data_IF_541998963463
#
_entry.id   IF_541998963463
#
_cell.length_a   1.000
_cell.length_b   1.000
_cell.length_c   1.000
_cell.angle_alpha   90.00
_cell.angle_beta   90.00
_cell.angle_gamma   90.00
#
_symmetry.space_group_name_H-M   'P 1'
#
loop_
_entity.id
_entity.type
_entity.pdbx_description
1 polymer ?
#
# COMPACT_ATOMS: atom_id res chain seq x y z
N UNK A 1 29.86 14.36 10.84
CA UNK A 1 30.02 13.14 9.36
C UNK A 1 29.66 11.98 10.18
N UNK A 2 30.54 11.64 11.27
CA UNK A 2 30.76 10.25 11.55
C UNK A 2 29.51 9.74 12.18
N UNK A 3 28.49 10.29 13.03
CA UNK A 3 27.47 9.61 13.70
C UNK A 3 26.36 8.88 12.53
N UNK A 4 25.86 9.26 11.14
CA UNK A 4 25.41 8.61 10.59
C UNK A 4 26.04 7.78 9.89
N UNK A 5 27.23 7.56 9.90
CA UNK A 5 28.13 6.61 9.25
C UNK A 5 28.14 5.21 10.29
N UNK A 6 28.46 5.49 11.90
CA UNK A 6 28.24 4.72 12.78
C UNK A 6 27.18 3.80 13.28
N UNK A 7 26.33 4.38 12.50
CA UNK A 7 25.09 3.40 12.49
C UNK A 7 24.59 2.19 11.88
N UNK A 8 24.11 1.29 12.42
CA UNK A 8 23.87 -0.57 11.82
C UNK A 8 22.89 0.00 11.21
N UNK A 9 21.65 1.34 10.85
CA UNK A 9 20.74 1.18 10.14
C UNK A 9 20.53 0.46 8.55
N UNK A 10 19.12 0.08 8.62
CA UNK A 10 19.00 -0.09 7.02
C UNK A 10 19.19 1.15 6.50
N UNK A 11 19.39 0.68 5.16
CA UNK A 11 19.21 1.54 3.84
C UNK A 11 18.20 3.10 3.74
N UNK A 12 16.92 2.68 3.92
CA UNK A 12 15.57 3.69 3.69
C UNK A 12 15.06 4.03 5.24
N UNK A 13 16.20 3.61 6.38
CA UNK A 13 15.98 4.42 7.66
C UNK A 13 17.05 6.03 7.25
N UNK A 14 18.22 5.18 6.81
CA UNK A 14 19.63 6.26 6.31
C UNK A 14 18.98 7.14 5.61
N UNK A 15 18.26 6.81 4.78
CA UNK A 15 17.70 7.50 3.88
C UNK A 15 16.86 9.01 4.05
N UNK A 16 16.02 8.35 5.15
CA UNK A 16 14.71 9.13 6.14
C UNK A 16 15.53 10.07 6.68
N UNK A 17 16.48 9.89 7.42
CA UNK A 17 17.30 10.74 8.46
C UNK A 17 18.52 11.65 7.21
N UNK A 18 19.03 11.27 6.10
CA UNK A 18 19.53 12.15 5.25
C UNK A 18 18.53 13.18 4.57
N UNK A 19 17.61 12.99 4.04
CA UNK A 19 16.50 13.89 3.78
C UNK A 19 16.12 14.72 4.97
N UNK A 20 15.60 14.10 6.00
CA UNK A 20 15.45 15.32 6.84
C UNK A 20 16.06 16.34 7.25
N UNK A 21 17.50 15.74 7.50
CA UNK A 21 19.00 16.64 7.70
C UNK A 21 19.13 17.54 6.62
N UNK A 22 19.48 17.30 5.08
CA UNK A 22 19.14 17.96 3.97
C UNK A 22 18.04 19.05 4.07
N UNK A 23 16.68 18.51 4.44
CA UNK A 23 15.84 19.97 3.99
C UNK A 23 15.89 20.49 5.18
N UNK A 24 16.40 19.86 6.83
CA UNK A 24 16.32 21.20 7.66
C UNK A 24 17.16 22.57 7.56
N UNK A 25 18.87 21.44 7.08
CA UNK A 25 19.76 22.61 6.93
C UNK A 25 19.73 23.77 6.08
N UNK A 26 19.06 23.23 4.63
CA UNK A 26 18.41 24.20 3.48
C UNK A 26 17.50 25.30 4.01
N UNK A 27 16.80 24.23 4.82
CA UNK A 27 15.68 25.44 4.86
C UNK A 27 16.44 26.81 6.26
N UNK A 28 17.24 26.18 7.19
CA UNK A 28 17.67 27.04 7.99
C UNK A 28 18.43 28.38 7.13
N UNK A 29 19.54 27.64 5.81
CA UNK A 29 20.44 28.77 4.74
C UNK A 29 19.60 29.14 4.18
N UNK A 30 18.46 28.92 3.72
CA UNK A 30 17.61 29.68 2.72
C UNK A 30 16.67 30.85 3.11
N UNK A 31 16.23 30.50 4.74
CA UNK A 31 15.86 31.63 5.55
C UNK A 31 16.98 33.07 6.27
N UNK A 32 17.97 32.20 5.78
CA UNK A 32 18.76 33.19 6.40
C UNK A 32 19.22 32.48 7.97
N UNK A 33 18.85 32.02 8.47
CA UNK A 33 19.32 31.79 9.92
C UNK A 33 20.28 31.04 10.00
N UNK A 34 21.36 30.38 8.85
CA UNK A 34 22.17 29.89 9.18
C UNK A 34 23.14 30.64 7.88
N UNK A 35 24.44 30.62 7.64
CA UNK A 35 25.13 31.37 6.80
C UNK A 35 25.91 29.87 6.06
N UNK A 36 25.79 28.65 5.94
CA UNK A 36 25.98 27.59 5.93
C UNK A 36 25.06 26.42 5.45
N UNK A 37 25.34 25.64 4.78
CA UNK A 37 24.45 24.35 4.60
C UNK A 37 25.36 23.17 4.93
N UNK A 38 25.81 22.79 6.40
CA UNK A 38 26.14 21.34 6.57
C UNK A 38 26.03 20.25 5.87
N UNK A 39 24.77 20.26 5.40
CA UNK A 39 24.11 19.29 4.69
C UNK A 39 24.49 19.00 3.26
N UNK A 40 24.58 19.89 2.67
CA UNK A 40 24.79 19.87 1.24
C UNK A 40 25.66 18.86 0.71
N UNK A 41 26.64 18.53 0.93
CA UNK A 41 27.44 17.30 1.03
C UNK A 41 27.39 15.68 1.42
N UNK A 42 26.37 15.93 2.13
CA UNK A 42 25.93 14.68 2.69
C UNK A 42 25.38 13.28 1.20
N UNK A 43 26.44 12.10 1.27
CA UNK A 43 26.51 11.42 0.04
C UNK A 43 24.61 10.90 -0.06
N UNK A 44 24.55 10.82 -1.43
CA UNK A 44 22.87 10.26 -1.66
C UNK A 44 22.71 8.53 -0.87
N UNK A 45 21.94 8.19 -0.46
CA UNK A 45 22.04 7.22 -0.11
C UNK A 45 21.29 5.88 -1.56
N UNK A 46 22.21 5.06 -1.75
CA UNK A 46 21.81 3.77 -3.06
C UNK A 46 20.13 3.65 -2.48
N UNK A 47 18.86 3.75 -3.80
CA UNK A 47 17.95 2.99 -3.52
C UNK A 47 17.64 1.46 -3.67
N UNK A 48 17.85 0.70 -2.37
CA UNK A 48 17.95 -0.44 -2.41
C UNK A 48 15.79 -0.79 -3.27
N UNK A 49 15.75 -1.62 -4.65
CA UNK A 49 14.88 -1.90 -5.03
C UNK A 49 13.68 -2.92 -4.28
N UNK A 50 13.05 -2.54 -3.24
CA UNK A 50 12.36 -3.70 -2.74
C UNK A 50 11.48 -4.60 -3.56
N UNK A 51 11.56 -6.01 -3.24
CA UNK A 51 11.08 -7.35 -3.54
C UNK A 51 9.78 -6.90 -3.37
N UNK A 52 8.35 -7.24 -4.40
CA UNK A 52 6.99 -7.40 -3.80
C UNK A 52 7.11 -8.79 -2.60
N UNK A 53 6.45 -8.19 -1.91
CA UNK A 53 6.00 -9.29 -0.67
C UNK A 53 4.60 -9.55 -0.86
N UNK A 54 3.94 -10.33 -1.34
CA UNK A 54 2.50 -10.95 -0.95
C UNK A 54 2.14 -11.24 -0.15
N UNK A 55 1.40 -10.95 0.72
CA UNK A 55 0.85 -11.80 1.53
C UNK A 55 -0.21 -12.97 1.76
N UNK A 56 0.91 -14.41 1.51
CA UNK A 56 0.09 -15.88 1.54
C UNK A 56 -1.47 -15.75 1.69
N UNK A 57 -2.07 -16.44 0.51
CA UNK A 57 -3.69 -16.44 1.28
C UNK A 57 -3.98 -17.25 2.44
N UNK A 58 -2.92 -18.50 2.91
CA UNK A 58 -3.63 -18.96 4.27
C UNK A 58 -2.84 -18.47 5.50
N UNK A 59 -2.21 -17.06 5.01
CA UNK A 59 -2.36 -16.27 6.63
C UNK A 59 -3.23 -15.67 6.61
N UNK A 60 -3.96 -15.12 5.05
CA UNK A 60 -5.13 -14.02 5.07
C UNK A 60 -6.10 -14.86 6.02
N UNK A 61 -6.48 -16.32 5.65
CA UNK A 61 -7.66 -17.23 5.95
C UNK A 61 -7.15 -17.46 7.40
N UNK A 62 -6.13 -17.50 7.88
CA UNK A 62 -6.04 -17.82 9.68
C UNK A 62 -6.38 -16.41 10.10
N UNK A 63 -5.86 -15.30 9.79
CA UNK A 63 -6.33 -14.39 10.08
C UNK A 63 -7.65 -13.98 10.20
N UNK A 64 -8.18 -14.45 9.32
CA UNK A 64 -9.74 -14.17 9.12
C UNK A 64 -11.03 -15.22 9.82
N UNK A 65 -10.31 -15.94 10.34
CA UNK A 65 -10.81 -17.03 11.46
C UNK A 65 -10.91 -16.75 12.81
N UNK A 66 -9.83 -15.52 13.09
CA UNK A 66 -9.59 -15.12 14.37
C UNK A 66 -10.18 -13.54 14.72
N UNK A 67 -10.26 -12.99 13.72
CA UNK A 67 -10.62 -11.73 13.79
C UNK A 67 -11.95 -11.58 14.06
N UNK A 68 -12.74 -10.46 14.47
CA UNK A 68 -13.40 -9.98 14.75
C UNK A 68 -14.21 -9.47 13.29
N UNK A 69 -15.72 -9.53 13.44
CA UNK A 69 -16.44 -8.48 12.21
C UNK A 69 -15.94 -7.50 11.88
N UNK A 70 -15.13 -6.05 12.59
CA UNK A 70 -14.39 -5.04 12.17
C UNK A 70 -13.25 -5.46 11.71
N UNK A 71 -12.46 -6.24 12.21
CA UNK A 71 -10.91 -6.76 11.88
C UNK A 71 -11.25 -7.66 10.47
N UNK A 72 -12.43 -8.50 9.78
CA UNK A 72 -12.32 -9.13 8.82
C UNK A 72 -12.36 -7.98 7.44
N UNK A 73 -13.78 -7.09 8.02
CA UNK A 73 -13.61 -5.75 6.90
C UNK A 73 -12.40 -5.16 6.75
N UNK A 74 -11.38 -5.10 7.57
CA UNK A 74 -10.04 -4.04 7.74
C UNK A 74 -9.36 -5.08 6.67
N UNK A 75 -9.51 -6.60 6.82
CA UNK A 75 -8.38 -7.61 6.20
C UNK A 75 -8.67 -7.36 4.74
N UNK A 76 -10.30 -7.55 4.54
CA UNK A 76 -10.68 -7.72 3.02
C UNK A 76 -10.37 -6.36 2.32
N UNK A 77 -10.44 -5.29 2.93
CA UNK A 77 -10.52 -3.37 2.02
C UNK A 77 -8.82 -4.11 1.68
N UNK A 78 -7.72 -4.85 2.47
CA UNK A 78 -6.55 -4.45 2.27
C UNK A 78 -6.35 -5.60 1.16
N UNK A 79 -6.92 -6.82 1.31
CA UNK A 79 -6.26 -7.71 0.57
C UNK A 79 -7.04 -8.10 -0.73
N UNK A 80 -8.45 -7.77 -0.82
CA UNK A 80 -9.28 -7.40 -1.75
C UNK A 80 -9.68 -6.68 -2.85
N UNK A 81 -9.20 -5.11 -1.97
CA UNK A 81 -9.74 -4.31 -2.46
C UNK A 81 -8.46 -3.34 -2.80
N UNK A 82 -7.41 -3.96 -1.89
CA UNK A 82 -5.98 -3.20 -2.35
C UNK A 82 -5.90 -1.77 -1.77
N UNK A 83 -7.00 -1.70 -0.59
CA UNK A 83 -6.39 -0.67 0.06
C UNK A 83 -5.07 0.30 0.79
N UNK A 84 -5.17 1.46 0.99
CA UNK A 84 -3.63 1.98 2.03
C UNK A 84 -4.60 1.82 3.38
N UNK A 85 -3.78 2.10 4.02
CA UNK A 85 -4.16 2.17 5.60
C UNK A 85 -5.31 3.61 5.73
N UNK A 86 -4.74 4.54 5.06
CA UNK A 86 -5.30 5.75 5.35
C UNK A 86 -6.84 6.34 4.76
N UNK A 87 -6.81 4.90 3.46
CA UNK A 87 -8.62 4.26 3.12
C UNK A 87 -9.15 3.83 3.59
N UNK A 88 -8.43 2.59 4.23
CA UNK A 88 -9.07 1.39 5.10
C UNK A 88 -10.31 2.61 6.00
N UNK A 89 -9.43 3.28 6.94
CA UNK A 89 -9.60 3.96 7.87
C UNK A 89 -10.84 5.04 7.69
N UNK A 90 -10.88 5.70 6.64
CA UNK A 90 -11.46 6.69 5.84
C UNK A 90 -12.76 6.16 4.93
N UNK A 91 -12.98 4.64 4.90
CA UNK A 91 -14.08 4.35 3.94
C UNK A 91 -15.66 4.15 5.05
N UNK A 92 -16.22 5.23 4.16
CA UNK A 92 -17.60 5.51 4.66
C UNK A 92 -18.61 4.85 3.61
N UNK A 93 -19.96 4.71 3.81
CA UNK A 93 -21.41 3.81 2.96
C UNK A 93 -21.34 4.66 1.86
N UNK A 94 -21.49 6.21 1.88
CA UNK A 94 -21.68 6.46 0.33
C UNK A 94 -20.95 6.14 -0.67
N UNK A 95 -19.48 6.24 -0.80
CA UNK A 95 -18.51 5.73 -1.45
C UNK A 95 -19.17 4.44 -1.98
N UNK A 96 -19.67 3.51 -2.05
CA UNK A 96 -20.11 2.33 -2.42
C UNK A 96 -21.44 2.86 -3.98
N UNK A 97 -20.59 2.15 -4.80
CA UNK A 97 -21.34 2.73 -6.55
C UNK A 97 -22.11 1.40 -6.70
N UNK A 98 -23.19 1.45 -7.06
CA UNK A 98 -23.99 0.38 -8.02
C UNK A 98 -23.81 0.44 -9.41
N UNK A 99 -23.50 -0.57 -9.69
CA UNK A 99 -23.28 -0.27 -11.34
C UNK A 99 -23.39 -2.06 -11.98
N UNK A 100 -24.05 -1.80 -13.45
CA UNK A 100 -24.32 -2.77 -14.43
C UNK A 100 -23.10 -3.79 -14.55
N UNK A 101 -22.23 -4.13 -13.96
CA UNK A 101 -20.89 -4.79 -13.88
C UNK A 101 -20.52 -5.34 -12.29
N UNK A 102 -22.04 -4.46 -11.25
CA UNK A 102 -21.50 -5.10 -9.67
C UNK A 102 -21.11 -3.94 -9.00
N UNK A 103 -21.17 -3.81 -8.00
CA UNK A 103 -20.72 -2.61 -6.84
C UNK A 103 -18.91 -2.19 -7.07
N UNK A 104 -19.01 -1.10 -6.64
CA UNK A 104 -17.86 -0.77 -6.92
C UNK A 104 -17.42 0.20 -5.62
N UNK A 105 -16.16 0.34 -5.12
CA UNK A 105 -15.91 1.36 -3.96
C UNK A 105 -15.13 2.98 -4.52
N UNK A 106 -15.62 4.16 -4.25
CA UNK A 106 -14.75 5.39 -4.08
C UNK A 106 -13.81 5.29 -3.65
N UNK A 107 -12.31 5.53 -3.62
CA UNK A 107 -11.53 6.00 -3.07
C UNK A 107 -10.96 7.11 -3.27
N UNK A 108 -10.57 8.13 -2.25
CA UNK A 108 -10.30 9.15 -1.78
C UNK A 108 -9.06 9.33 -1.77
N UNK A 109 -7.75 9.54 -2.84
CA UNK A 109 -6.57 9.26 -2.04
C UNK A 109 -6.32 10.91 -2.03
N UNK A 110 -4.68 10.97 -1.63
CA UNK A 110 -3.88 12.77 -1.20
C UNK A 110 -4.22 13.03 -2.58
N UNK A 111 -4.22 14.43 -2.12
CA UNK A 111 -4.38 15.63 -3.39
C UNK A 111 -5.38 15.35 -4.11
N UNK A 112 -6.53 15.62 -3.47
CA UNK A 112 -7.88 14.86 -4.15
C UNK A 112 -8.52 13.55 -5.07
N UNK A 113 -7.28 12.96 -5.64
CA UNK A 113 -7.42 11.82 -6.59
C UNK A 113 -8.32 11.10 -6.32
N UNK A 114 -9.45 11.18 -6.79
CA UNK A 114 -10.08 9.87 -6.86
C UNK A 114 -9.79 8.33 -7.45
N UNK A 115 -10.23 7.63 -7.40
CA UNK A 115 -10.07 6.14 -8.13
C UNK A 115 -11.26 5.04 -7.79
N UNK A 116 -12.30 4.43 -8.70
CA UNK A 116 -12.86 3.55 -8.65
C UNK A 116 -12.38 2.52 -8.35
N UNK A 117 -12.74 1.36 -7.52
CA UNK A 117 -12.51 -0.03 -7.28
C UNK A 117 -13.23 -1.20 -6.74
N UNK A 118 -13.55 -2.25 -8.17
CA UNK A 118 -14.71 -3.46 -7.99
C UNK A 118 -14.40 -4.28 -6.92
N UNK A 119 -15.53 -3.72 -5.78
CA UNK A 119 -15.77 -4.75 -4.94
C UNK A 119 -16.86 -5.75 -4.91
N UNK A 120 -16.62 -7.31 -4.15
CA UNK A 120 -17.82 -7.87 -4.10
C UNK A 120 -19.01 -7.49 -3.27
N UNK A 121 -20.27 -8.20 -3.80
CA UNK A 121 -21.17 -7.92 -3.07
C UNK A 121 -21.66 -7.90 -2.02
N UNK A 122 -20.91 -8.59 -1.19
CA UNK A 122 -20.83 -9.18 0.08
C UNK A 122 -20.20 -7.89 1.18
N UNK A 123 -19.38 -7.35 0.34
CA UNK A 123 -18.60 -6.29 1.14
C UNK A 123 -19.09 -4.95 0.46
N UNK A 124 -19.65 -4.73 -0.41
CA UNK A 124 -20.91 -3.79 -0.97
C UNK A 124 -21.82 -3.68 0.45
N UNK A 125 -22.59 -4.73 0.42
CA UNK A 125 -23.51 -5.21 1.38
C UNK A 125 -23.11 -4.43 2.76
N UNK A 126 -21.79 -4.79 2.90
CA UNK A 126 -21.41 -4.57 4.52
C UNK A 126 -21.01 -3.14 4.60
N UNK A 127 -20.77 -2.93 3.77
CA UNK A 127 -19.93 -1.46 3.70
C UNK A 127 -21.43 -0.26 3.64
N UNK A 128 -22.87 -0.66 2.62
CA UNK A 128 -23.39 -0.10 2.27
C UNK A 128 -24.35 0.10 3.50
N UNK A 129 -24.32 -0.63 4.51
CA UNK A 129 -25.48 -1.19 5.42
C UNK A 129 -24.41 0.09 7.26
N UNK A 130 -23.99 0.40 6.82
CA UNK A 130 -23.11 1.09 7.96
C UNK A 130 -23.01 2.82 7.57
N UNK A 131 -24.27 2.92 9.12
CA UNK A 131 -24.83 4.91 9.42
C UNK A 131 -23.70 5.74 9.24
N UNK A 132 -23.11 5.74 8.26
CA UNK A 132 -21.96 6.71 7.87
C UNK A 132 -20.37 6.08 7.58
N UNK A 133 -19.91 6.44 8.55
CA UNK A 133 -18.34 6.07 8.44
C UNK A 133 -17.97 4.40 8.79
N UNK A 134 -17.48 3.51 8.06
CA UNK A 134 -17.48 2.05 7.90
C UNK A 134 -17.02 1.63 9.43
N UNK A 135 -15.94 3.19 9.91
CA UNK A 135 -15.38 2.69 11.29
C UNK A 135 -15.01 3.74 11.93
N UNK A 136 -16.16 4.43 12.77
CA UNK A 136 -16.61 5.69 13.47
C UNK A 136 -15.15 5.49 14.06
N UNK A 137 -14.86 6.59 14.52
CA UNK A 137 -13.77 7.18 14.99
C UNK A 137 -13.70 8.28 15.88
N UNK A 138 -13.19 8.87 17.05
CA UNK A 138 -13.74 10.12 17.83
C UNK A 138 -13.41 11.74 17.55
N UNK A 139 -11.92 11.66 16.44
CA UNK A 139 -12.16 12.95 16.24
C UNK A 139 -11.83 13.38 15.09
N UNK A 140 -12.14 12.55 13.62
CA UNK A 140 -12.31 12.65 12.37
C UNK A 140 -13.41 12.13 11.84
N UNK A 141 -14.09 11.54 13.05
CA UNK A 141 -15.48 11.31 12.34
C UNK A 141 -15.09 9.48 11.90
N UNK A 142 -13.89 9.16 11.55
CA UNK A 142 -13.97 7.76 11.81
C UNK A 142 -11.86 7.21 12.06
N UNK A 143 -11.33 6.22 12.37
CA UNK A 143 -10.36 5.99 12.93
C UNK A 143 -9.44 6.28 12.65
N UNK A 144 -8.20 6.56 13.36
CA UNK A 144 -7.17 6.81 12.93
C UNK A 144 -6.30 5.89 11.75
N UNK A 145 -5.17 5.88 10.94
CA UNK A 145 -4.51 4.84 10.29
C UNK A 145 -3.85 3.95 11.24
N UNK A 146 -3.70 4.22 12.59
CA UNK A 146 -2.50 3.72 13.42
C UNK A 146 -3.43 2.64 14.21
N UNK A 147 -4.85 2.64 14.36
CA UNK A 147 -5.68 1.65 15.04
C UNK A 147 -5.56 0.63 13.67
N UNK A 148 -5.64 0.62 12.95
CA UNK A 148 -5.89 -0.27 11.44
C UNK A 148 -4.95 -1.25 11.45
N UNK A 149 -3.51 -0.14 11.38
CA UNK A 149 -2.31 -0.91 11.32
C UNK A 149 -1.81 -1.94 12.48
N UNK A 150 -2.73 -1.39 13.49
CA UNK A 150 -2.53 -2.18 15.22
C UNK A 150 -3.43 -3.43 15.43
N UNK A 151 -4.43 -3.66 14.22
CA UNK A 151 -5.33 -4.56 14.30
C UNK A 151 -4.86 -5.33 13.62
N UNK A 152 -4.51 -5.01 12.27
CA UNK A 152 -4.09 -6.00 10.95
C UNK A 152 -2.43 -6.16 11.54
N UNK A 153 -1.99 -6.08 11.97
CA UNK A 153 -0.34 -6.36 12.49
C UNK A 153 -0.82 -7.58 13.96
N UNK A 154 -0.90 -6.98 14.43
CA UNK A 154 -1.71 -8.49 14.95
C UNK A 154 -2.45 -9.81 14.77
N UNK A 155 -3.35 -9.48 13.75
CA UNK A 155 -3.82 -10.78 13.18
C UNK A 155 -2.59 -11.46 12.17
N UNK A 156 -2.38 -10.72 11.64
CA UNK A 156 -0.91 -11.15 10.52
C UNK A 156 0.36 -12.12 11.55
N UNK A 157 1.20 -12.48 10.81
CA UNK A 157 2.30 -13.45 11.31
C UNK A 157 3.08 -12.46 10.91
N UNK A 158 3.95 -12.82 12.37
CA UNK A 158 5.18 -11.78 12.16
C UNK A 158 6.20 -11.70 10.65
N UNK A 159 6.83 -10.20 10.66
CA UNK A 159 7.00 -10.51 9.07
C UNK A 159 5.87 -9.57 7.91
N UNK A 160 4.67 -9.99 8.21
CA UNK A 160 3.64 -9.59 7.31
C UNK A 160 2.78 -8.83 7.90
N UNK A 161 2.24 -8.15 7.22
CA UNK A 161 1.75 -6.50 7.27
C UNK A 161 0.60 -5.80 6.34
N UNK A 162 0.01 -4.76 6.53
CA UNK A 162 -1.10 -4.04 5.93
C UNK A 162 -0.39 -3.76 4.70
N UNK A 163 0.35 -3.52 4.54
CA UNK A 163 1.20 -3.53 2.83
C UNK A 163 1.30 -4.51 2.24
N UNK A 164 1.52 -5.99 2.73
CA UNK A 164 1.77 -7.31 2.12
C UNK A 164 0.10 -7.56 1.58
N UNK A 165 -0.65 -6.98 2.13
CA UNK A 165 -2.40 -7.21 2.10
C UNK A 165 -2.37 -6.50 0.32
N UNK A 166 -1.71 -5.25 0.34
CA UNK A 166 -1.72 -4.60 -1.13
C UNK A 166 -1.19 -5.09 -1.96
N UNK A 167 0.26 -6.10 -1.74
CA UNK A 167 1.04 -6.17 -2.85
C UNK A 167 0.32 -7.73 -3.24
N UNK A 168 -0.47 -8.70 -2.06
CA UNK A 168 -1.12 -9.74 -2.78
C UNK A 168 -2.01 -9.22 -3.20
N UNK A 169 -2.58 -7.82 -2.90
CA UNK A 169 -4.02 -7.85 -4.38
C UNK A 169 -3.52 -7.58 -5.60
N UNK A 170 -2.30 -6.80 -5.47
CA UNK A 170 -1.56 -6.05 -6.94
C UNK A 170 -0.95 -7.52 -7.84
N UNK A 171 -0.67 -8.37 -6.79
CA UNK A 171 -0.05 -9.63 -7.48
C UNK A 171 -1.28 -10.65 -7.86
N UNK A 172 -2.10 -10.22 -7.41
CA UNK A 172 -3.79 -11.77 -7.73
C UNK A 172 -4.42 -10.86 -8.60
N UNK A 173 -4.33 -9.29 -9.09
CA UNK A 173 -5.20 -8.69 -10.36
C UNK A 173 -4.06 -8.49 -11.47
N UNK A 174 -2.66 -8.88 -11.01
CA UNK A 174 -2.05 -8.95 -12.34
C UNK A 174 -1.87 -10.03 -12.93
N UNK A 175 -2.05 -11.41 -12.05
CA UNK A 175 -1.99 -12.70 -12.66
C UNK A 175 -3.27 -13.29 -13.47
N UNK A 176 -4.35 -12.51 -12.69
CA UNK A 176 -5.42 -12.53 -13.66
C UNK A 176 -5.67 -11.79 -15.20
N UNK A 177 -5.01 -10.35 -14.57
CA UNK A 177 -5.63 -9.54 -16.00
C UNK A 177 -4.31 -9.33 -17.11
N UNK A 178 -2.79 -9.71 -16.48
CA UNK A 178 -1.82 -9.52 -17.15
C UNK A 178 -1.64 -7.82 -17.78
N UNK A 179 -2.50 -7.08 -17.25
CA UNK A 179 -2.35 -5.73 -17.32
C UNK A 179 -1.99 -4.78 -16.09
N UNK A 180 -0.74 -4.29 -16.66
CA UNK A 180 0.27 -3.75 -15.53
C UNK A 180 -0.57 -2.44 -15.17
N UNK A 181 -0.88 -1.48 -16.45
CA UNK A 181 -1.89 -0.30 -16.08
C UNK A 181 -3.42 -0.32 -15.66
N UNK A 182 -4.14 -1.34 -15.80
CA UNK A 182 -4.73 -1.49 -15.14
C UNK A 182 -5.02 -1.88 -13.83
N UNK A 183 -3.78 -2.53 -13.20
CA UNK A 183 -3.22 -2.55 -11.29
C UNK A 183 -2.86 -1.18 -10.92
N UNK A 184 -2.21 -0.34 -11.99
CA UNK A 184 -1.81 0.66 -11.23
C UNK A 184 -2.58 1.99 -11.16
N UNK A 185 -3.61 1.87 -11.95
CA UNK A 185 -5.47 2.06 -11.88
C UNK A 185 -5.60 2.08 -10.57
N UNK A 186 -5.95 0.63 -10.45
CA UNK A 186 -6.83 -0.05 -9.48
C UNK A 186 -5.84 0.38 -7.86
N UNK A 187 -4.73 0.84 -7.90
CA UNK A 187 -3.67 1.20 -6.87
C UNK A 187 -3.50 2.47 -6.65
N UNK A 188 -3.92 3.25 -7.68
CA UNK A 188 -3.54 5.09 -7.65
C UNK A 188 -2.28 4.89 -7.58
N UNK A 189 -1.53 4.48 -7.91
CA UNK A 189 0.09 4.86 -8.66
C UNK A 189 -0.03 5.94 -9.74
N UNK A 190 0.88 6.95 -8.97
CA UNK A 190 0.67 7.86 -10.00
C UNK A 190 2.06 7.34 -11.33
N UNK A 191 2.41 6.76 -11.27
CA UNK A 191 3.93 6.05 -12.34
C UNK A 191 3.61 4.28 -12.26
N UNK A 192 4.00 4.24 -13.19
CA UNK A 192 3.44 2.38 -13.14
C UNK A 192 4.87 1.84 -12.74
N UNK A 193 6.07 2.58 -12.77
CA UNK A 193 7.11 1.92 -12.03
C UNK A 193 6.82 1.93 -10.56
N UNK A 194 5.80 2.39 -9.91
CA UNK A 194 5.77 2.00 -8.90
C UNK A 194 5.36 1.04 -8.55
N UNK A 195 4.16 0.26 -9.78
CA UNK A 195 3.38 -0.66 -9.76
C UNK A 195 4.33 -2.41 -9.51
N UNK A 196 5.03 -1.92 -10.42
CA UNK A 196 6.31 -2.92 -10.27
C UNK A 196 6.96 -3.30 -9.59
N UNK A 197 6.85 -2.26 -8.11
CA UNK A 197 7.49 -3.02 -7.23
C UNK A 197 6.34 -3.88 -6.36
N UNK A 198 4.96 -4.11 -6.14
CA UNK A 198 3.66 -4.19 -5.73
C UNK A 198 3.42 -5.62 -6.37
N UNK A 199 3.86 -6.07 -7.87
CA UNK A 199 3.74 -7.28 -8.60
C UNK A 199 4.98 -7.86 -8.53
N UNK A 200 4.69 -9.59 -7.88
CA UNK A 200 5.53 -10.31 -8.09
C UNK A 200 5.48 -11.03 -9.24
N UNK A 201 6.06 -11.51 -9.96
CA UNK A 201 6.24 -12.13 -11.40
C UNK A 201 6.55 -13.51 -11.09
N UNK A 202 5.45 -14.20 -11.71
CA UNK A 202 5.89 -15.74 -10.92
C UNK A 202 6.57 -16.47 -11.99
N UNK A 203 7.76 -17.49 -11.80
CA UNK A 203 8.74 -17.72 -12.46
C UNK A 203 7.80 -18.64 -13.44
N UNK A 204 7.09 -19.11 -13.55
CA UNK A 204 6.41 -19.95 -14.36
C UNK A 204 5.57 -19.43 -15.43
N UNK A 205 5.76 -18.10 -15.73
CA UNK A 205 5.20 -17.29 -16.94
C UNK A 205 6.72 -16.78 -17.53
N UNK A 206 7.97 -16.79 -16.91
CA UNK A 206 9.47 -16.37 -17.51
C UNK A 206 9.56 -17.49 -18.33
N UNK A 207 9.01 -19.18 -17.74
CA UNK A 207 9.27 -20.35 -18.48
C UNK A 207 8.13 -20.44 -19.70
N UNK A 208 7.21 -20.16 -19.33
CA UNK A 208 6.09 -19.65 -20.56
C UNK A 208 6.58 -18.83 -21.66
N UNK A 209 7.15 -17.45 -21.45
CA UNK A 209 7.96 -17.13 -22.28
C UNK A 209 8.80 -17.36 -22.84
N UNK A 210 9.57 -18.45 -22.09
CA UNK A 210 10.59 -19.17 -22.84
C UNK A 210 10.24 -20.10 -23.87
N UNK A 211 9.15 -21.11 -23.76
CA UNK A 211 8.69 -21.79 -24.20
C UNK A 211 8.34 -21.79 -25.60
N UNK A 212 7.53 -20.00 -25.88
CA UNK A 212 6.98 -19.26 -26.66
C UNK A 212 7.84 -18.87 -27.74
N UNK A 213 9.23 -18.99 -27.05
CA UNK A 213 10.27 -17.93 -28.15
C UNK A 213 10.91 -19.03 -28.47
N UNK A 214 11.12 -20.21 -28.35
CA UNK A 214 11.77 -21.15 -28.70
C UNK A 214 11.52 -22.29 -29.55
N UNK A 215 12.71 -21.83 -30.93
CA UNK A 215 12.48 -22.93 -32.15
C UNK A 215 12.34 -24.13 -31.47
N UNK A 216 11.38 -24.58 -32.08
CA UNK A 216 11.23 -26.27 -32.48
C UNK A 216 12.11 -26.22 -32.89
N UNK A 217 13.50 -27.26 -32.78
CA UNK A 217 14.10 -27.59 -33.68
C UNK A 217 13.67 -29.14 -34.90
#
# INVERSE_FOLDING_TARGET
MHWTASQSWKAETRKGYRNTLVGFFRWLHDTGRRADDPAASLPKVRKTRPHPRPCPDRHIRAALCDATETERLMLRLGAEAGLRLSEIAAVHARDVLEGDDGPSLIIRGKGDKQRIVPISEDLAERIGGAHGWLFPGRWTGHVEKSYVSRHLTRLLPKGWGPHSLRHRYATRMYETTHDLLLVSKLLGHSSVETTQIYVAMPDSRLRAGLDAVTLAG
#
